data_IF_218528892945
#
_entry.id   IF_218528892945
#
_cell.length_a   1.000
_cell.length_b   1.000
_cell.length_c   1.000
_cell.angle_alpha   90.00
_cell.angle_beta   90.00
_cell.angle_gamma   90.00
#
_symmetry.space_group_name_H-M   'P 1'
#
loop_
_entity.id
_entity.type
_entity.pdbx_description
1 polymer ?
#
# COMPACT_ATOMS: atom_id res chain seq x y z
N UNK A 1 11.23 -19.79 6.28
CA UNK A 1 10.11 -18.94 7.13
C UNK A 1 10.69 -17.70 7.22
N UNK A 2 10.47 -17.14 6.49
CA UNK A 2 10.96 -15.30 6.65
C UNK A 2 9.38 -15.09 6.48
N UNK A 3 8.46 -14.66 7.27
CA UNK A 3 7.00 -13.53 7.09
C UNK A 3 7.70 -12.60 5.90
N UNK A 4 7.22 -12.87 4.81
CA UNK A 4 7.45 -11.68 3.74
C UNK A 4 7.23 -10.57 4.00
N UNK A 5 7.47 -9.70 5.41
CA UNK A 5 7.11 -8.51 5.52
C UNK A 5 7.58 -7.58 4.53
N UNK A 6 6.30 -6.40 4.70
CA UNK A 6 6.17 -5.61 3.46
C UNK A 6 6.47 -4.45 4.55
N UNK A 7 6.24 -3.54 3.84
CA UNK A 7 7.08 -1.56 4.16
C UNK A 7 6.01 -0.95 3.34
N UNK A 8 5.85 -0.27 4.81
CA UNK A 8 5.00 1.07 3.66
C UNK A 8 5.56 2.41 4.05
N UNK A 9 6.23 2.61 2.82
CA UNK A 9 6.98 4.34 2.85
C UNK A 9 6.42 4.98 2.09
N UNK A 10 6.37 6.83 3.14
CA UNK A 10 5.13 7.70 3.14
C UNK A 10 6.45 8.56 2.35
N UNK A 11 5.84 9.75 1.67
CA UNK A 11 6.62 10.65 1.04
C UNK A 11 8.06 11.31 2.11
N UNK A 12 7.49 11.57 3.05
CA UNK A 12 8.05 12.04 4.44
C UNK A 12 9.25 11.07 4.98
N UNK A 13 9.48 10.24 4.18
CA UNK A 13 10.29 8.84 4.86
C UNK A 13 9.77 8.89 6.13
N UNK A 14 8.68 8.08 6.39
CA UNK A 14 8.25 7.43 7.40
C UNK A 14 7.92 6.19 6.81
N UNK A 15 8.73 5.04 7.61
CA UNK A 15 8.46 3.41 7.29
C UNK A 15 7.40 3.37 8.37
N UNK A 16 6.94 2.01 8.04
CA UNK A 16 6.26 0.76 8.75
C UNK A 16 6.09 -0.47 8.55
N UNK A 17 6.90 -1.05 9.13
CA UNK A 17 7.47 -2.39 9.08
C UNK A 17 6.01 -3.18 9.34
N UNK A 18 5.63 -4.62 8.04
CA UNK A 18 4.49 -5.23 8.61
C UNK A 18 3.07 -4.14 8.93
N UNK A 19 3.10 -3.53 7.89
CA UNK A 19 1.71 -2.33 8.73
C UNK A 19 0.44 -3.20 8.46
N UNK A 20 -0.42 -3.59 9.68
CA UNK A 20 -1.86 -4.27 9.94
C UNK A 20 -2.83 -3.45 8.74
N UNK A 21 -3.64 -3.94 8.99
CA UNK A 21 -4.91 -3.01 8.13
C UNK A 21 -5.00 -1.82 8.65
N UNK A 22 -5.67 -1.64 10.54
CA UNK A 22 -5.27 -0.61 10.63
C UNK A 22 -4.62 0.45 10.34
N UNK A 23 -3.23 -0.02 10.67
CA UNK A 23 -1.86 0.95 10.47
C UNK A 23 -2.20 1.54 9.16
N UNK A 24 -2.63 0.47 8.11
CA UNK A 24 -2.65 1.14 7.18
C UNK A 24 -3.57 2.09 6.88
N UNK A 25 -5.00 2.00 7.71
CA UNK A 25 -6.20 2.79 7.57
C UNK A 25 -5.76 4.08 8.42
N UNK A 26 -4.78 4.11 9.34
CA UNK A 26 -4.09 5.28 9.70
C UNK A 26 -2.87 6.18 8.83
N UNK A 27 -2.29 5.48 8.22
CA UNK A 27 -1.87 6.05 7.57
C UNK A 27 -2.07 6.64 6.38
N UNK A 28 -3.13 6.06 5.52
CA UNK A 28 -3.80 6.60 4.54
C UNK A 28 -4.96 7.99 4.95
N UNK A 29 -4.72 7.59 6.47
CA UNK A 29 -5.77 8.74 6.83
C UNK A 29 -5.08 10.19 6.78
N UNK A 30 -3.24 9.72 7.46
CA UNK A 30 -2.56 10.59 7.66
C UNK A 30 -2.41 10.92 6.57
N UNK A 31 -2.29 10.89 5.27
CA UNK A 31 -1.94 11.25 4.01
C UNK A 31 -2.11 12.79 3.82
N UNK A 32 -3.72 12.74 3.84
CA UNK A 32 -4.22 14.08 3.82
C UNK A 32 -4.22 15.20 4.83
N UNK A 33 -3.96 14.87 5.85
CA UNK A 33 -3.65 15.32 7.03
C UNK A 33 -1.94 16.27 7.02
N UNK A 34 -1.04 15.55 6.72
CA UNK A 34 0.16 15.32 6.66
C UNK A 34 1.19 16.12 6.16
N UNK A 35 0.41 16.57 4.83
CA UNK A 35 0.85 16.89 3.44
C UNK A 35 1.72 15.69 2.40
N UNK A 36 1.67 14.23 3.07
CA UNK A 36 1.88 13.18 2.08
C UNK A 36 0.80 13.37 0.94
N UNK A 37 1.78 13.19 -0.11
CA UNK A 37 0.87 12.84 -1.21
C UNK A 37 0.42 11.41 -1.66
N UNK A 38 1.21 10.41 -1.58
CA UNK A 38 1.17 9.10 -1.77
C UNK A 38 2.20 8.21 -0.54
N UNK A 39 1.85 6.85 -0.51
CA UNK A 39 2.51 6.31 0.56
C UNK A 39 2.40 5.14 -0.73
N UNK A 40 3.85 4.00 -0.86
CA UNK A 40 4.03 3.40 -0.97
C UNK A 40 4.53 1.96 -0.43
N UNK A 41 3.83 0.97 -0.48
CA UNK A 41 3.94 -0.47 0.28
C UNK A 41 5.06 -1.11 -0.78
N UNK A 42 6.40 -1.53 -0.33
CA UNK A 42 6.88 -2.88 -0.70
C UNK A 42 7.37 -3.65 -0.41
N UNK A 43 7.63 -5.00 -0.86
CA UNK A 43 8.13 -5.67 -0.08
C UNK A 43 9.25 -5.80 0.36
N UNK A 44 10.06 -6.16 1.87
CA UNK A 44 10.98 -5.72 2.46
C UNK A 44 11.91 -6.89 1.97
N UNK A 45 11.70 -8.09 1.13
CA UNK A 45 12.41 -8.71 0.20
C UNK A 45 12.96 -7.95 -1.07
N UNK A 46 13.97 -7.65 -1.10
CA UNK A 46 14.48 -6.95 -2.66
C UNK A 46 14.50 -7.86 -3.70
N UNK A 47 14.17 -8.99 -3.30
CA UNK A 47 14.09 -10.11 -4.64
C UNK A 47 12.24 -10.17 -5.31
N UNK A 48 11.60 -9.53 -4.54
CA UNK A 48 10.22 -9.37 -4.78
C UNK A 48 9.79 -8.21 -5.64
N UNK A 49 9.64 -8.22 -6.62
CA UNK A 49 9.63 -7.01 -8.03
C UNK A 49 8.20 -6.69 -7.89
N UNK A 50 7.28 -6.66 -6.84
CA UNK A 50 5.73 -6.52 -6.43
C UNK A 50 5.81 -5.16 -5.65
N UNK A 51 4.64 -4.21 -6.26
CA UNK A 51 4.82 -3.03 -5.29
C UNK A 51 2.85 -2.66 -5.12
N UNK A 52 2.70 -1.90 -4.18
CA UNK A 52 1.44 -1.20 -4.14
C UNK A 52 1.36 0.32 -3.64
N UNK A 53 1.00 1.19 -4.41
CA UNK A 53 1.10 2.50 -4.17
C UNK A 53 -0.31 3.03 -3.95
N UNK A 54 -0.32 4.08 -2.62
CA UNK A 54 -1.59 5.11 -2.63
C UNK A 54 -1.08 6.18 -3.03
N UNK A 55 -2.13 6.71 -4.17
CA UNK A 55 -2.09 8.38 -3.59
C UNK A 55 -3.21 9.60 -3.99
N UNK A 56 -3.19 10.32 -3.06
CA UNK A 56 -4.57 11.00 -3.44
C UNK A 56 -4.73 11.80 -4.64
N UNK A 57 -5.80 12.41 -4.98
CA UNK A 57 -5.82 13.04 -6.07
C UNK A 57 -6.64 14.03 -5.38
N UNK A 58 -6.38 14.76 -6.98
CA UNK A 58 -7.18 16.70 -6.07
C UNK A 58 -8.51 16.78 -6.39
N UNK A 59 -8.84 15.91 -6.94
CA UNK A 59 -10.31 15.93 -7.39
C UNK A 59 -11.28 15.39 -5.62
N UNK A 60 -10.23 15.04 -4.99
CA UNK A 60 -10.63 14.28 -3.60
C UNK A 60 -11.02 12.90 -3.93
N UNK A 61 -10.35 12.09 -2.93
CA UNK A 61 -10.35 10.57 -3.37
C UNK A 61 -9.02 9.79 -3.33
N UNK A 62 -8.53 8.51 -3.41
CA UNK A 62 -7.58 8.03 -3.37
C UNK A 62 -7.69 6.71 -4.85
N UNK A 63 -6.11 7.40 -5.29
CA UNK A 63 -5.73 6.18 -6.41
C UNK A 63 -4.83 5.30 -5.62
N UNK A 64 -4.84 3.36 -5.88
CA UNK A 64 -4.54 2.99 -5.56
C UNK A 64 -4.29 1.61 -6.96
N UNK A 65 -2.92 1.58 -6.53
CA UNK A 65 -1.89 0.71 -7.56
C UNK A 65 -1.58 -0.24 -7.20
N UNK A 66 -1.52 -1.57 -7.81
CA UNK A 66 -1.57 -2.42 -7.39
C UNK A 66 -0.08 -3.21 -8.92
N UNK A 67 0.71 -3.72 -8.49
CA UNK A 67 2.04 -4.18 -9.94
C UNK A 67 2.82 -5.11 -9.24
N UNK A 68 2.54 -6.25 -9.90
CA UNK A 68 2.91 -7.72 -9.67
C UNK A 68 3.46 -8.32 -11.15
N UNK A 69 4.94 -7.54 -11.74
CA UNK A 69 5.39 -7.87 -12.64
C UNK A 69 5.32 -9.56 -12.60
N UNK A 70 5.64 -10.00 -11.19
CA UNK A 70 5.91 -11.75 -11.53
C UNK A 70 4.65 -12.84 -12.15
N UNK A 71 3.49 -12.04 -12.14
CA UNK A 71 1.77 -12.80 -11.83
C UNK A 71 1.74 -12.02 -13.34
N UNK A 72 2.32 -10.97 -13.58
CA UNK A 72 1.76 -10.01 -15.05
C UNK A 72 0.49 -9.57 -14.68
N UNK A 73 0.82 -9.14 -13.18
CA UNK A 73 -0.65 -8.35 -12.66
C UNK A 73 -0.45 -6.50 -12.81
N UNK A 74 -1.37 -5.85 -13.06
CA UNK A 74 -1.40 -4.58 -12.75
C UNK A 74 -3.03 -4.23 -12.90
N UNK A 75 -3.19 -3.56 -11.95
CA UNK A 75 -4.51 -2.90 -11.30
C UNK A 75 -4.17 -1.49 -11.06
N UNK A 76 -4.84 -0.62 -11.15
CA UNK A 76 -4.92 0.50 -10.86
C UNK A 76 -6.94 0.65 -10.46
N UNK A 77 -7.05 1.44 -9.31
CA UNK A 77 -8.44 1.48 -8.62
C UNK A 77 -8.92 2.77 -8.04
N UNK A 78 -9.85 3.87 -8.56
CA UNK A 78 -9.94 4.97 -7.47
C UNK A 78 -11.18 4.34 -6.63
N UNK A 79 -10.67 4.65 -5.39
CA UNK A 79 -11.54 4.99 -3.76
C UNK A 79 -11.90 6.13 -3.13
N UNK A 80 -12.91 6.81 -2.66
CA UNK A 80 -12.79 7.55 -1.45
C UNK A 80 -12.97 7.18 -0.22
N UNK A 81 -13.18 5.62 -0.50
CA UNK A 81 -13.25 5.27 1.13
C UNK A 81 -11.91 4.58 1.96
N UNK A 82 -11.04 5.26 2.57
CA UNK A 82 -10.12 4.50 2.73
C UNK A 82 -10.41 3.21 3.80
N UNK A 83 -11.45 3.03 4.68
CA UNK A 83 -11.75 1.55 5.26
C UNK A 83 -11.64 0.29 4.21
N UNK A 84 -12.22 0.47 2.53
CA UNK A 84 -12.39 -0.17 1.49
C UNK A 84 -10.89 -0.09 1.21
N UNK A 85 -10.30 0.90 0.92
CA UNK A 85 -8.65 0.98 0.70
C UNK A 85 -7.61 0.08 1.27
N UNK A 86 -7.72 0.25 2.74
CA UNK A 86 -6.55 -0.34 3.68
C UNK A 86 -7.26 -2.32 3.73
N UNK A 87 -8.48 -2.09 3.82
CA UNK A 87 -9.05 -3.57 3.31
C UNK A 87 -8.15 -4.64 2.74
N UNK A 88 -8.83 -4.11 1.00
CA UNK A 88 -8.24 -4.40 -0.10
C UNK A 88 -6.95 -4.49 -0.58
N UNK A 89 -6.23 -3.68 0.04
CA UNK A 89 -4.55 -3.47 0.22
C UNK A 89 -4.08 -4.63 1.49
N UNK A 90 -4.40 -5.39 2.06
CA UNK A 90 -4.28 -6.14 3.20
C UNK A 90 -4.87 -7.46 2.37
N UNK A 91 -5.97 -7.77 2.28
CA UNK A 91 -6.31 -8.57 1.18
C UNK A 91 -5.19 -9.14 0.38
N UNK A 92 -4.57 -8.01 -0.49
CA UNK A 92 -3.82 -8.35 -1.99
C UNK A 92 -2.49 -8.54 -1.59
N UNK A 93 -2.25 -7.57 0.10
CA UNK A 93 -0.90 -8.27 0.50
C UNK A 93 -0.59 -9.73 1.53
N UNK A 94 -1.68 -10.17 1.45
CA UNK A 94 -2.11 -11.40 2.29
C UNK A 94 -1.88 -12.65 1.59
N UNK A 95 -2.16 -12.58 0.07
CA UNK A 95 -2.22 -13.07 -1.00
C UNK A 95 -0.60 -13.67 -1.51
N UNK A 96 -0.18 -12.47 -0.81
CA UNK A 96 1.50 -12.82 -1.34
C UNK A 96 2.57 -13.13 -0.64
N UNK A 97 2.19 -13.34 0.89
CA UNK A 97 2.73 -13.57 2.31
C UNK A 97 2.85 -15.33 2.07
N UNK A 98 2.09 -16.14 1.32
CA UNK A 98 1.82 -17.47 1.25
C UNK A 98 2.71 -18.18 0.23
N UNK A 99 3.74 -17.67 -0.25
CA UNK A 99 4.92 -18.31 -1.02
C UNK A 99 4.88 -19.95 -0.18
#
# INVERSE_FOLDING_TARGET
MGADYYIADSENGDQVDDPSEDSLFMRLRDLDHDGNSFVTITPADLGAPWYASVSVLEEGGYEVEYSDPRHGEHALSVNTDLGEIARDLTIWLARRNTS
#
